data_IF_956617953402
#
_entry.id   IF_956617953402
#
_cell.length_a   1.000
_cell.length_b   1.000
_cell.length_c   1.000
_cell.angle_alpha   90.00
_cell.angle_beta   90.00
_cell.angle_gamma   90.00
#
_symmetry.space_group_name_H-M   'P 1'
#
loop_
_entity.id
_entity.type
_entity.pdbx_description
1 polymer ?
#
# COMPACT_ATOMS: atom_id res chain seq x y z
N UNK A 1 -18.84 -23.88 29.99
CA UNK A 1 -17.39 -24.18 28.40
C UNK A 1 -16.79 -22.99 28.62
N UNK A 2 -15.83 -22.19 28.61
CA UNK A 2 -14.81 -21.19 28.82
C UNK A 2 -14.78 -21.11 26.80
N UNK A 3 -15.50 -19.90 26.33
CA UNK A 3 -15.15 -19.24 24.65
C UNK A 3 -13.62 -19.73 24.76
N UNK A 4 -13.21 -20.17 23.68
CA UNK A 4 -11.93 -20.62 23.53
C UNK A 4 -11.16 -19.25 22.80
N UNK A 5 -10.58 -17.98 23.36
CA UNK A 5 -10.08 -16.73 23.40
C UNK A 5 -9.94 -16.60 21.86
N UNK A 6 -10.37 -15.55 20.90
CA UNK A 6 -9.81 -15.79 19.28
C UNK A 6 -8.48 -15.45 19.21
N UNK A 7 -8.14 -15.84 18.04
CA UNK A 7 -6.22 -15.70 17.59
C UNK A 7 -6.50 -14.61 16.96
N UNK A 8 -5.29 -14.39 16.81
CA UNK A 8 -4.57 -13.14 16.70
C UNK A 8 -4.97 -12.48 15.69
N UNK A 9 -5.00 -13.32 14.32
CA UNK A 9 -5.37 -13.09 13.02
C UNK A 9 -6.75 -12.75 13.31
N UNK A 10 -7.34 -13.61 13.81
CA UNK A 10 -9.36 -13.48 13.95
C UNK A 10 -9.42 -11.59 14.97
N UNK A 11 -8.94 -12.02 15.57
CA UNK A 11 -8.49 -10.48 16.49
C UNK A 11 -8.70 -9.20 15.88
N UNK A 12 -7.20 -9.03 14.76
CA UNK A 12 -7.05 -7.92 13.84
C UNK A 12 -7.98 -8.00 12.76
N UNK A 13 -8.56 -9.09 11.95
CA UNK A 13 -9.66 -9.16 10.84
C UNK A 13 -10.54 -7.94 11.76
N UNK A 14 -11.06 -8.62 12.90
CA UNK A 14 -12.51 -8.13 13.47
C UNK A 14 -12.20 -6.44 13.46
N UNK A 15 -10.96 -5.95 14.28
CA UNK A 15 -10.68 -4.57 14.29
C UNK A 15 -10.35 -3.99 13.29
N UNK A 16 -10.00 -4.43 12.12
CA UNK A 16 -9.67 -3.64 10.69
C UNK A 16 -11.07 -3.59 10.32
N UNK A 17 -12.08 -4.82 10.53
CA UNK A 17 -13.30 -4.34 9.63
C UNK A 17 -14.55 -3.78 10.58
N UNK A 18 -14.38 -3.31 11.75
CA UNK A 18 -14.64 -1.62 12.54
C UNK A 18 -14.38 -0.56 11.72
N UNK A 19 -13.12 -0.43 11.51
CA UNK A 19 -12.40 0.57 11.21
C UNK A 19 -12.26 1.01 9.69
N UNK A 20 -12.23 -0.07 8.40
CA UNK A 20 -12.29 -0.01 7.01
C UNK A 20 -13.08 1.13 6.49
N UNK A 21 -14.21 1.60 6.99
CA UNK A 21 -15.58 2.14 6.37
C UNK A 21 -14.62 3.33 5.52
N UNK A 22 -14.06 4.21 5.89
CA UNK A 22 -13.57 5.33 5.18
C UNK A 22 -12.94 4.76 4.52
N UNK A 23 -11.83 3.90 3.90
CA UNK A 23 -10.92 3.09 2.84
C UNK A 23 -11.77 2.57 1.89
N UNK A 24 -12.53 1.82 2.41
CA UNK A 24 -13.95 1.09 1.22
C UNK A 24 -14.95 2.60 0.93
N UNK A 25 -15.28 3.75 1.27
CA UNK A 25 -15.95 4.65 0.72
C UNK A 25 -14.84 5.12 -0.29
N UNK A 26 -14.06 5.33 0.25
CA UNK A 26 -12.45 6.29 -0.63
C UNK A 26 -12.19 5.09 -1.55
N UNK A 27 -11.79 4.10 -1.61
CA UNK A 27 -12.11 2.87 -3.02
C UNK A 27 -12.90 3.46 -4.00
N UNK A 28 -14.51 3.04 -3.11
CA UNK A 28 -15.30 3.10 -4.12
C UNK A 28 -15.50 4.71 -5.26
N UNK A 29 -15.41 5.67 -4.30
CA UNK A 29 -14.70 6.97 -4.91
C UNK A 29 -13.70 6.57 -6.25
N UNK A 30 -12.55 6.10 -5.41
CA UNK A 30 -11.30 6.32 -6.92
C UNK A 30 -12.16 5.82 -7.93
N UNK A 31 -12.90 4.55 -8.08
CA UNK A 31 -12.82 3.43 -9.06
C UNK A 31 -13.97 4.16 -9.43
N UNK A 32 -14.88 5.06 -9.44
CA UNK A 32 -15.75 5.57 -10.12
C UNK A 32 -15.53 5.56 -11.85
N UNK A 33 -16.40 5.09 -12.81
CA UNK A 33 -15.98 5.44 -14.28
C UNK A 33 -15.81 6.93 -14.86
N UNK A 34 -16.55 8.18 -14.15
CA UNK A 34 -15.85 9.26 -14.43
C UNK A 34 -14.28 9.82 -13.82
N UNK A 35 -13.43 10.29 -15.18
CA UNK A 35 -12.41 10.72 -15.46
C UNK A 35 -11.63 9.38 -14.73
N UNK A 36 -11.75 8.24 -14.90
CA UNK A 36 -11.28 7.23 -14.27
C UNK A 36 -9.63 7.18 -14.56
N UNK A 37 -9.17 7.84 -15.49
CA UNK A 37 -7.97 7.36 -16.24
C UNK A 37 -7.06 8.38 -15.98
N UNK A 38 -7.32 9.73 -15.35
CA UNK A 38 -6.57 10.59 -14.48
C UNK A 38 -6.00 9.80 -13.33
N UNK A 39 -7.26 9.28 -12.76
CA UNK A 39 -7.26 8.74 -11.37
C UNK A 39 -6.43 7.67 -11.52
N UNK A 40 -6.39 6.51 -12.21
CA UNK A 40 -5.86 5.40 -12.44
C UNK A 40 -4.06 6.09 -12.39
N UNK A 41 -3.80 7.00 -13.66
CA UNK A 41 -2.43 7.25 -13.71
C UNK A 41 -1.62 8.07 -12.43
N UNK A 42 -3.22 8.61 -11.47
CA UNK A 42 -2.93 9.09 -10.32
C UNK A 42 -2.25 7.78 -9.31
N UNK A 43 -3.31 6.96 -9.33
CA UNK A 43 -3.20 5.72 -7.98
C UNK A 43 -1.38 4.76 -8.63
N UNK A 44 -1.55 4.37 -10.11
CA UNK A 44 -0.41 3.69 -10.10
C UNK A 44 1.14 4.69 -9.66
N UNK A 45 1.12 5.83 -10.05
CA UNK A 45 2.27 6.49 -9.21
C UNK A 45 1.98 7.07 -7.69
N UNK A 46 1.22 6.42 -6.97
CA UNK A 46 0.76 6.52 -5.77
C UNK A 46 1.51 5.22 -4.40
N UNK A 47 0.73 4.68 -5.82
CA UNK A 47 1.22 3.06 -5.31
C UNK A 47 2.78 2.43 -5.79
N UNK A 48 3.42 3.28 -6.86
CA UNK A 48 4.98 3.19 -6.51
C UNK A 48 5.40 3.32 -5.98
N UNK A 49 5.14 4.16 -4.83
CA UNK A 49 5.79 5.40 -3.90
C UNK A 49 5.63 4.46 -2.68
N UNK A 50 4.46 3.68 -2.77
CA UNK A 50 4.62 2.86 -1.41
C UNK A 50 5.16 1.32 -1.67
N UNK A 51 4.79 0.75 -2.59
CA UNK A 51 5.33 -0.49 -3.17
C UNK A 51 6.83 -0.46 -3.14
N UNK A 52 7.77 0.31 -3.67
CA UNK A 52 9.02 0.71 -3.57
C UNK A 52 9.07 0.89 -2.40
N UNK A 53 8.95 1.27 -1.07
CA UNK A 53 9.34 1.28 0.40
C UNK A 53 9.03 -0.39 1.40
N UNK A 54 8.11 -0.89 0.33
CA UNK A 54 7.39 -2.29 1.16
C UNK A 54 9.06 -3.65 1.14
N UNK A 55 9.71 -3.08 0.48
CA UNK A 55 10.98 -4.41 0.39
C UNK A 55 11.88 -3.84 1.26
N UNK A 56 12.36 -2.32 1.53
CA UNK A 56 13.31 -1.98 2.22
C UNK A 56 13.09 -2.05 3.64
N UNK A 57 11.37 -1.89 3.88
CA UNK A 57 11.04 -2.12 5.10
C UNK A 57 11.14 -3.53 5.48
N UNK A 58 10.89 -4.10 4.82
CA UNK A 58 10.95 -6.19 5.23
C UNK A 58 12.36 -6.30 5.44
N UNK A 59 13.35 -5.86 4.72
CA UNK A 59 14.45 -5.85 4.67
C UNK A 59 15.25 -5.42 6.14
N UNK A 60 14.68 -4.33 6.63
CA UNK A 60 15.47 -3.93 7.75
C UNK A 60 14.50 -4.29 8.84
N UNK A 61 13.42 -5.01 8.62
CA UNK A 61 12.52 -5.67 10.03
C UNK A 61 13.33 -7.08 9.87
N UNK A 62 13.94 -7.76 8.74
CA UNK A 62 14.65 -9.16 8.72
C UNK A 62 15.53 -9.01 9.71
N UNK A 63 16.37 -8.01 9.02
CA UNK A 63 17.72 -7.61 9.80
C UNK A 63 17.77 -7.73 11.42
N UNK A 64 16.76 -6.71 11.90
CA UNK A 64 16.19 -6.19 13.38
C UNK A 64 15.73 -7.47 13.89
N UNK A 65 14.93 -8.20 13.43
CA UNK A 65 14.61 -9.88 14.25
C UNK A 65 15.67 -10.47 14.15
N UNK A 66 17.02 -10.68 13.04
CA UNK A 66 17.87 -11.64 13.28
C UNK A 66 18.18 -11.42 14.51
N UNK A 67 19.25 -9.73 14.84
CA UNK A 67 19.71 -9.35 15.74
C UNK A 67 18.82 -10.07 17.26
N UNK A 68 17.84 -9.58 17.28
CA UNK A 68 16.55 -10.02 18.25
C UNK A 68 16.58 -11.69 18.61
N UNK A 69 17.07 -12.75 17.54
CA UNK A 69 16.75 -13.78 17.67
C UNK A 69 18.09 -14.41 18.20
N UNK A 70 19.08 -13.81 18.18
CA UNK A 70 20.18 -14.68 18.37
C UNK A 70 19.98 -13.65 20.09
N UNK A 71 19.44 -12.97 20.37
CA UNK A 71 19.20 -12.77 22.03
C UNK A 71 18.22 -13.55 22.08
N UNK A 72 17.76 -14.49 21.84
CA UNK A 72 16.71 -15.57 22.31
C UNK A 72 15.18 -14.94 22.15
N UNK A 73 15.03 -14.01 21.12
CA UNK A 73 13.57 -13.41 21.20
C UNK A 73 12.36 -14.72 20.12
N UNK A 74 11.67 -15.47 21.18
CA UNK A 74 10.89 -16.25 20.44
C UNK A 74 10.35 -15.86 19.18
N UNK A 75 9.81 -14.80 19.09
CA UNK A 75 8.75 -14.43 17.87
C UNK A 75 10.03 -13.63 17.01
N UNK A 76 11.11 -13.44 17.26
CA UNK A 76 12.07 -13.11 16.04
C UNK A 76 12.19 -13.78 14.93
N UNK A 77 12.99 -15.53 15.16
CA UNK A 77 13.27 -16.31 14.37
C UNK A 77 12.10 -16.28 13.13
N UNK A 78 11.19 -16.96 13.40
CA UNK A 78 9.99 -16.95 12.75
C UNK A 78 9.73 -15.81 11.97
N UNK A 79 9.52 -14.93 12.39
CA UNK A 79 9.33 -13.35 11.46
C UNK A 79 10.17 -13.57 10.46
N UNK A 80 11.66 -13.69 11.20
CA UNK A 80 12.87 -13.21 10.06
C UNK A 80 12.58 -14.31 8.81
N UNK A 81 12.67 -15.96 8.97
CA UNK A 81 11.99 -16.25 7.97
C UNK A 81 11.03 -16.38 7.27
N UNK A 82 9.82 -15.76 7.64
CA UNK A 82 8.86 -15.29 7.24
C UNK A 82 9.17 -14.12 5.96
N UNK A 83 9.89 -12.79 6.79
CA UNK A 83 10.33 -12.03 5.96
C UNK A 83 10.99 -12.06 5.17
N UNK A 84 11.72 -13.40 4.68
CA UNK A 84 12.57 -13.62 4.04
C UNK A 84 12.35 -14.67 2.70
N UNK A 85 11.05 -15.14 2.64
CA UNK A 85 10.04 -15.43 1.45
C UNK A 85 9.81 -14.60 0.83
N UNK A 86 8.76 -13.80 2.03
CA UNK A 86 8.07 -12.64 1.68
C UNK A 86 8.41 -11.73 0.49
N UNK A 87 9.84 -11.27 1.03
CA UNK A 87 10.47 -10.10 0.12
C UNK A 87 11.09 -10.87 -1.32
N UNK A 88 10.98 -12.37 -1.27
CA UNK A 88 11.02 -13.11 -2.75
C UNK A 88 10.43 -12.66 -3.46
N UNK A 89 9.31 -12.84 -3.29
CA UNK A 89 7.98 -12.53 -3.63
C UNK A 89 7.36 -11.31 -4.09
N UNK A 90 7.91 -10.69 -3.10
CA UNK A 90 7.49 -8.86 -3.74
C UNK A 90 8.80 -8.04 -4.53
N UNK A 91 9.72 -8.80 -4.52
CA UNK A 91 11.37 -8.06 -5.28
C UNK A 91 10.41 -8.03 -6.87
N UNK A 92 10.72 -6.74 -7.13
CA UNK A 92 10.27 -6.12 -8.65
C UNK A 92 8.79 -5.55 -8.24
N UNK A 93 7.88 -5.94 -7.77
CA UNK A 93 6.51 -5.39 -8.11
C UNK A 93 6.86 -3.86 -8.03
N UNK A 94 7.65 -3.41 -7.67
CA UNK A 94 7.95 -1.52 -7.67
C UNK A 94 7.62 -1.41 -9.61
N UNK A 95 8.42 -2.14 -10.31
CA UNK A 95 8.56 -2.01 -11.71
C UNK A 95 7.45 -2.28 -12.44
N UNK A 96 6.40 -2.54 -11.74
CA UNK A 96 5.40 -3.34 -13.03
C UNK A 96 4.86 -2.32 -12.88
N UNK A 97 4.13 -1.43 -11.52
CA UNK A 97 3.95 -0.17 -11.65
C UNK A 97 4.15 0.74 -12.31
N UNK A 98 5.73 0.80 -12.70
CA UNK A 98 5.86 1.78 -13.91
C UNK A 98 5.61 1.22 -14.82
N UNK A 99 6.34 -0.57 -15.09
CA UNK A 99 5.61 -0.37 -16.29
C UNK A 99 4.00 0.16 -17.09
N UNK A 100 3.52 -0.39 -15.97
CA UNK A 100 1.97 -0.50 -16.02
C UNK A 100 1.75 1.44 -16.31
N UNK A 101 2.16 1.90 -15.73
CA UNK A 101 2.48 3.91 -15.63
C UNK A 101 2.29 4.21 -17.59
N UNK A 102 3.67 3.47 -17.87
CA UNK A 102 3.91 3.67 -18.97
C UNK A 102 3.20 2.86 -19.96
N UNK A 103 2.70 2.13 -20.06
CA UNK A 103 1.71 0.98 -21.25
C UNK A 103 0.20 2.39 -20.75
N UNK A 104 0.03 2.76 -19.54
CA UNK A 104 -1.34 4.25 -19.46
C UNK A 104 -0.85 5.30 -20.33
N UNK A 105 0.34 5.40 -20.83
CA UNK A 105 0.77 6.78 -21.61
C UNK A 105 0.95 7.58 -20.19
N UNK A 106 1.82 7.10 -20.01
CA UNK A 106 2.45 8.63 -18.80
C UNK A 106 3.66 8.42 -19.17
N UNK A 107 5.13 8.92 -18.25
CA UNK A 107 5.99 9.33 -18.57
C UNK A 107 6.40 9.00 -17.40
N UNK A 108 7.78 8.23 -17.37
CA UNK A 108 8.34 7.93 -16.33
C UNK A 108 9.07 9.09 -15.33
N UNK A 109 9.41 10.14 -15.78
CA UNK A 109 9.07 11.36 -15.17
C UNK A 109 8.18 11.86 -14.01
N UNK A 110 7.33 11.70 -14.39
CA UNK A 110 6.01 11.67 -14.11
C UNK A 110 5.68 10.62 -12.06
N UNK A 111 6.30 9.30 -12.27
CA UNK A 111 6.07 8.79 -11.34
C UNK A 111 7.51 8.92 -10.60
N UNK A 112 8.65 9.98 -10.86
CA UNK A 112 10.03 9.59 -9.97
C UNK A 112 9.89 10.71 -9.62
N UNK A 113 9.37 11.77 -9.96
CA UNK A 113 9.84 13.42 -10.25
C UNK A 113 9.05 13.97 -8.92
N UNK A 114 8.12 13.19 -8.17
CA UNK A 114 7.31 14.58 -7.73
C UNK A 114 7.71 13.84 -5.91
N UNK A 115 8.00 14.85 -4.87
CA UNK A 115 8.08 14.20 -3.50
C UNK A 115 7.05 12.86 -3.20
N UNK A 116 7.10 12.12 -2.43
CA UNK A 116 6.42 11.69 -2.11
C UNK A 116 4.91 12.42 -1.44
N UNK A 117 3.57 12.11 -1.35
CA UNK A 117 2.84 12.75 -0.34
C UNK A 117 3.36 12.43 0.83
N UNK A 118 3.31 13.31 1.74
CA UNK A 118 3.35 12.70 3.19
C UNK A 118 2.80 12.40 3.68
N UNK A 119 1.22 11.95 3.63
CA UNK A 119 0.74 10.87 3.96
C UNK A 119 1.35 9.02 3.61
N UNK A 120 2.22 9.28 3.09
CA UNK A 120 2.94 8.02 2.16
C UNK A 120 4.34 8.24 2.90
N UNK A 121 4.98 9.20 2.90
CA UNK A 121 6.02 9.36 3.65
C UNK A 121 5.49 9.20 5.32
N UNK A 122 4.57 9.18 6.27
CA UNK A 122 3.97 8.84 7.14
C UNK A 122 3.93 7.43 7.48
N UNK A 123 3.38 6.66 6.61
CA UNK A 123 2.85 5.09 6.13
C UNK A 123 3.77 4.41 6.38
N UNK A 124 5.34 5.04 5.59
CA UNK A 124 6.90 3.90 5.70
C UNK A 124 7.30 4.16 6.77
N UNK A 125 7.39 5.58 6.77
CA UNK A 125 8.76 6.22 8.03
C UNK A 125 7.79 5.88 8.89
N UNK A 126 6.77 5.61 9.84
CA UNK A 126 6.21 5.12 10.62
C UNK A 126 6.66 3.84 11.34
N UNK A 127 6.70 2.87 10.41
CA UNK A 127 7.16 1.75 9.95
C UNK A 127 8.38 1.55 10.81
N UNK A 128 9.37 2.31 9.84
CA UNK A 128 10.83 2.77 10.67
C UNK A 128 11.23 2.87 12.05
N UNK A 129 10.46 3.79 12.07
CA UNK A 129 10.13 3.95 13.82
C UNK A 129 9.81 2.86 14.57
N UNK A 130 8.98 1.83 14.21
CA UNK A 130 8.60 0.69 15.18
C UNK A 130 9.62 -0.21 15.09
N UNK A 131 10.19 -0.86 13.86
CA UNK A 131 11.16 -1.45 13.55
C UNK A 131 12.73 -0.84 14.54
N UNK A 132 12.54 -0.08 14.41
CA UNK A 132 13.81 0.29 14.90
C UNK A 132 14.10 0.93 16.43
N UNK A 133 12.82 1.37 16.76
CA UNK A 133 12.47 1.89 18.80
C UNK A 133 11.73 0.67 19.37
N UNK A 134 11.18 0.00 18.56
CA UNK A 134 9.95 -1.10 19.21
C UNK A 134 9.98 -2.31 18.78
N UNK A 135 9.32 -3.15 18.14
CA UNK A 135 9.82 -4.77 18.11
C UNK A 135 9.17 -4.88 16.20
N UNK A 136 9.94 -5.37 15.49
CA UNK A 136 9.97 -5.36 13.85
C UNK A 136 8.74 -6.27 14.05
N UNK A 137 7.96 -6.92 14.39
CA UNK A 137 7.03 -7.91 14.34
C UNK A 137 5.44 -6.81 14.24
N UNK A 138 5.69 -5.55 14.74
CA UNK A 138 4.67 -4.20 14.17
C UNK A 138 4.55 -4.45 12.47
N UNK A 139 5.31 -4.84 11.78
CA UNK A 139 5.61 -4.38 10.38
C UNK A 139 4.12 -5.32 9.75
N UNK A 140 4.16 -6.54 10.62
CA UNK A 140 3.01 -7.12 10.09
C UNK A 140 1.61 -6.91 10.04
N UNK A 141 1.32 -5.64 10.66
CA UNK A 141 -0.10 -4.62 10.77
C UNK A 141 0.10 -4.27 9.53
N UNK A 142 1.45 -3.50 8.97
CA UNK A 142 1.18 -2.72 7.87
C UNK A 142 1.25 -3.81 6.51
N UNK A 143 1.75 -4.58 6.41
CA UNK A 143 1.27 -5.90 5.66
C UNK A 143 0.03 -6.05 5.40
N UNK A 144 -0.77 -6.71 6.83
CA UNK A 144 -1.85 -6.95 7.03
C UNK A 144 -3.08 -6.22 6.29
N UNK A 145 -2.85 -5.07 5.84
CA UNK A 145 -3.38 -3.81 5.31
C UNK A 145 -3.37 -3.60 4.12
N UNK A 146 -1.89 -3.61 3.70
CA UNK A 146 -1.64 -3.86 1.79
C UNK A 146 -2.36 -5.04 1.08
N UNK A 147 -1.80 -6.43 1.84
CA UNK A 147 -2.44 -6.93 1.10
C UNK A 147 -4.36 -7.31 1.25
N UNK A 148 -4.45 -6.87 2.63
CA UNK A 148 -5.86 -7.54 2.75
C UNK A 148 -6.58 -6.42 2.23
N UNK A 149 -6.77 -5.26 1.83
CA UNK A 149 -7.44 -4.47 0.71
C UNK A 149 -6.70 -3.66 -0.56
N UNK A 150 -5.96 -5.38 -1.25
CA UNK A 150 -5.95 -5.37 -2.66
C UNK A 150 -6.92 -5.12 -3.59
N UNK A 151 -6.73 -4.63 -4.27
CA UNK A 151 -8.05 -4.52 -5.78
C UNK A 151 -9.28 -6.01 -6.18
N UNK A 152 -10.08 -5.66 -6.10
CA UNK A 152 -10.75 -6.89 -6.14
C UNK A 152 -10.49 -7.38 -7.56
N UNK A 153 -10.28 -8.98 -8.40
CA UNK A 153 -10.21 -9.04 -9.40
C UNK A 153 -11.17 -8.33 -10.70
N UNK A 154 -12.09 -7.85 -10.51
CA UNK A 154 -13.23 -7.39 -11.35
C UNK A 154 -12.87 -6.39 -11.52
N UNK A 155 -11.77 -5.28 -10.57
CA UNK A 155 -11.45 -4.22 -11.47
C UNK A 155 -10.53 -3.64 -12.47
N UNK A 156 -9.54 -4.85 -12.66
CA UNK A 156 -8.86 -4.97 -14.13
C UNK A 156 -9.87 -4.76 -15.00
N UNK A 157 -11.07 -5.72 -15.35
CA UNK A 157 -11.68 -5.24 -16.38
C UNK A 157 -12.91 -3.95 -16.25
N UNK A 158 -12.98 -3.64 -15.06
CA UNK A 158 -13.86 -2.34 -15.23
C UNK A 158 -12.96 -1.60 -15.65
N UNK A 159 -11.89 -1.23 -15.20
CA UNK A 159 -10.78 0.12 -15.89
C UNK A 159 -10.91 -0.24 -17.36
N UNK A 160 -10.63 -1.52 -18.07
CA UNK A 160 -10.10 -1.45 -19.41
C UNK A 160 -11.48 -1.40 -20.00
N UNK A 161 -12.26 -1.92 -19.51
CA UNK A 161 -13.50 -0.92 -20.44
C UNK A 161 -14.24 0.32 -20.33
N UNK A 162 -13.84 0.95 -19.00
CA UNK A 162 -13.73 2.50 -19.08
C UNK A 162 -12.73 2.83 -19.65
N UNK A 163 -11.77 2.82 -19.97
CA UNK A 163 -10.56 3.35 -20.28
C UNK A 163 -10.41 3.50 -21.44
N UNK A 164 -10.50 2.33 -21.64
CA UNK A 164 -9.47 1.63 -22.84
C UNK A 164 -7.81 1.28 -23.14
N UNK A 165 -7.32 1.14 -21.85
CA UNK A 165 -6.00 0.57 -21.47
C UNK A 165 -5.93 -0.76 -22.23
N UNK A 166 -4.78 -0.66 -22.61
CA UNK A 166 -4.23 -2.36 -22.96
C UNK A 166 -3.59 -3.03 -21.69
N UNK A 167 -4.10 -4.44 -21.59
CA UNK A 167 -3.71 -5.25 -20.64
C UNK A 167 -2.51 -5.46 -20.07
N UNK A 168 -1.26 -4.56 -20.65
CA UNK A 168 -0.17 -4.07 -20.38
C UNK A 168 0.10 -3.31 -19.28
N UNK A 169 -1.37 -2.42 -19.20
CA UNK A 169 -0.99 -1.31 -18.42
C UNK A 169 -2.34 -1.40 -17.02
N UNK A 170 -2.52 -3.12 -16.92
CA UNK A 170 -3.09 -3.53 -16.07
C UNK A 170 -2.76 -4.24 -15.24
N UNK A 171 -1.64 -5.12 -15.40
CA UNK A 171 -0.51 -6.07 -15.00
C UNK A 171 -0.69 -5.89 -13.10
N UNK A 172 -0.50 -5.06 -12.72
CA UNK A 172 0.10 -4.88 -11.36
C UNK A 172 -1.19 -4.98 -10.37
N UNK A 173 -2.39 -4.40 -10.93
CA UNK A 173 -3.70 -4.86 -10.37
C UNK A 173 -4.13 -5.84 -10.83
N UNK A 174 -3.94 -6.98 -11.54
CA UNK A 174 -4.37 -8.35 -12.01
C UNK A 174 -3.54 -9.19 -10.97
N UNK A 175 -2.15 -8.88 -11.29
CA UNK A 175 -1.32 -9.85 -10.46
C UNK A 175 -1.68 -9.91 -9.01
N UNK A 176 -1.59 -8.73 -8.27
CA UNK A 176 -1.95 -8.07 -7.14
C UNK A 176 -3.36 -9.17 -6.49
N UNK A 177 -3.75 -8.75 -7.77
CA UNK A 177 -5.44 -9.65 -7.36
C UNK A 177 -5.24 -10.84 -7.08
N UNK A 178 -4.54 -11.81 -7.49
CA UNK A 178 -4.30 -13.29 -7.85
C UNK A 178 -3.40 -13.59 -6.55
N UNK A 179 -2.12 -12.89 -6.11
CA UNK A 179 -1.14 -12.71 -5.47
C UNK A 179 -1.45 -13.07 -3.87
N UNK A 180 -2.11 -11.60 -3.52
CA UNK A 180 -2.30 -11.26 -2.16
C UNK A 180 -3.77 -12.11 -1.23
N UNK A 181 -4.33 -12.83 -1.95
CA UNK A 181 -5.10 -13.98 -1.03
C UNK A 181 -4.41 -15.14 -0.60
N UNK A 182 -2.96 -15.68 -0.90
CA UNK A 182 -2.06 -16.06 -0.60
C UNK A 182 -1.12 -15.91 0.68
N UNK A 183 -1.03 -14.75 -0.15
CA UNK A 183 0.52 -13.78 1.19
C UNK A 183 -0.58 -13.72 2.55
N UNK A 184 -1.89 -13.09 1.99
CA UNK A 184 -2.98 -12.59 3.51
C UNK A 184 -3.47 -14.02 4.30
N UNK A 185 -3.11 -15.63 3.57
CA UNK A 185 -3.54 -16.75 4.93
C UNK A 185 -1.98 -16.71 4.90
N UNK A 186 -0.45 -16.87 4.28
CA UNK A 186 0.23 -16.79 5.30
C UNK A 186 0.44 -16.18 6.31
N UNK A 187 0.53 -15.01 6.22
CA UNK A 187 0.49 -13.77 7.58
C UNK A 187 -0.52 -14.05 8.53
N UNK A 188 -1.58 -14.48 8.05
CA UNK A 188 -2.80 -14.93 9.26
C UNK A 188 -2.38 -16.17 10.10
N UNK A 189 -1.62 -17.08 9.10
CA UNK A 189 -0.76 -18.11 9.96
C UNK A 189 0.36 -17.77 10.31
N UNK A 190 1.53 -17.25 10.40
CA UNK A 190 2.21 -16.69 11.13
C UNK A 190 1.64 -16.14 12.15
N UNK A 191 0.64 -14.85 12.31
CA UNK A 191 0.39 -14.51 13.56
C UNK A 191 -0.49 -15.52 14.67
N UNK A 192 -1.10 -16.29 13.99
CA UNK A 192 -1.58 -17.57 15.17
C UNK A 192 -0.63 -18.59 15.70
N UNK A 193 0.37 -18.87 14.98
CA UNK A 193 1.73 -19.11 15.56
C UNK A 193 2.53 -19.04 16.23
N UNK A 194 2.57 -17.18 16.61
CA UNK A 194 3.70 -16.27 16.93
C UNK A 194 3.47 -16.56 18.53
N UNK A 195 4.28 -16.31 19.06
CA UNK A 195 3.66 -16.57 20.80
C UNK A 195 4.22 -15.20 21.07
N UNK A 196 2.88 -14.30 20.28
CA UNK A 196 3.05 -12.62 20.80
C UNK A 196 2.62 -12.59 22.43
N UNK A 197 3.18 -11.52 22.95
CA UNK A 197 2.56 -10.93 23.99
C UNK A 197 1.92 -9.94 24.18
N UNK A 198 0.53 -9.56 24.57
CA UNK A 198 0.12 -9.00 24.57
C UNK A 198 0.65 -7.30 23.83
N UNK A 199 1.87 -6.92 25.03
CA UNK A 199 2.39 -5.79 23.90
C UNK A 199 2.48 -5.84 22.34
N UNK A 200 3.06 -7.14 22.14
CA UNK A 200 3.31 -7.09 20.34
C UNK A 200 2.12 -7.42 19.71
N UNK A 201 1.05 -8.01 20.02
CA UNK A 201 -0.17 -7.62 19.42
C UNK A 201 -0.64 -6.48 19.68
N UNK A 202 -0.49 -6.02 20.66
CA UNK A 202 -1.17 -3.86 20.32
C UNK A 202 0.04 -3.58 19.05
N UNK A 203 1.00 -3.97 19.01
CA UNK A 203 2.24 -3.62 18.62
C UNK A 203 2.01 -3.36 17.45
N UNK A 204 1.20 -4.54 16.43
CA UNK A 204 0.72 -4.92 15.31
C UNK A 204 -0.35 -4.21 14.96
N UNK A 205 -1.49 -4.20 16.07
CA UNK A 205 -3.05 -3.89 15.72
C UNK A 205 -2.58 -2.09 15.72
N UNK A 206 -1.64 -1.64 16.35
CA UNK A 206 -1.39 -0.19 15.47
C UNK A 206 -1.05 -0.42 14.68
N UNK A 207 0.04 -0.69 14.24
CA UNK A 207 0.65 -0.64 13.01
C UNK A 207 -0.80 -0.68 11.56
N UNK A 208 -1.26 -1.59 12.04
CA UNK A 208 -2.15 -2.20 11.19
C UNK A 208 -3.20 -0.70 11.05
N UNK A 209 -3.94 -0.63 12.14
CA UNK A 209 -5.00 1.30 12.57
C UNK A 209 -4.49 2.53 11.90
N UNK A 210 -2.90 2.46 11.91
CA UNK A 210 -2.13 3.19 11.58
C UNK A 210 -1.94 3.43 9.71
N UNK A 211 -1.68 2.60 9.05
CA UNK A 211 -1.64 1.90 8.14
C UNK A 211 -3.03 1.86 6.98
N UNK A 212 -4.29 1.38 8.14
CA UNK A 212 -5.35 1.48 7.50
C UNK A 212 -6.15 3.37 7.00
N UNK A 213 -5.55 4.14 8.17
CA UNK A 213 -5.82 5.27 8.22
C UNK A 213 -5.28 6.34 6.90
N UNK A 214 -3.92 5.76 7.01
CA UNK A 214 -3.38 6.70 6.06
C UNK A 214 -3.25 6.25 4.51
N UNK A 215 -3.88 4.57 4.35
CA UNK A 215 -4.37 4.39 3.05
C UNK A 215 -5.47 4.75 2.83
N UNK A 216 -6.56 5.04 3.50
CA UNK A 216 -7.81 5.91 3.27
C UNK A 216 -7.83 7.46 3.18
N UNK A 217 -6.86 7.91 3.53
CA UNK A 217 -6.30 9.17 3.17
C UNK A 217 -5.90 9.55 2.24
N UNK A 218 -4.82 8.60 1.40
CA UNK A 218 -4.36 8.51 0.21
C UNK A 218 -5.45 8.70 -0.64
N UNK A 219 -6.46 7.68 -0.69
CA UNK A 219 -7.09 7.16 -1.44
C UNK A 219 -8.42 7.98 -1.89
N UNK A 220 -8.48 8.86 -0.43
CA UNK A 220 -9.41 10.41 -0.58
C UNK A 220 -8.81 11.00 -1.75
N UNK A 221 -7.53 11.20 -1.53
CA UNK A 221 -6.72 12.61 -2.37
C UNK A 221 -7.08 12.05 -3.55
N UNK A 222 -6.98 11.06 -3.86
CA UNK A 222 -6.38 10.30 -5.14
C UNK A 222 -7.65 10.29 -5.86
N UNK A 223 -9.17 9.87 -5.48
CA UNK A 223 -10.53 10.35 -5.80
C UNK A 223 -10.66 11.45 -6.07
N UNK A 224 -10.02 12.36 -5.52
CA UNK A 224 -10.07 14.23 -5.86
C UNK A 224 -9.15 14.62 -7.05
N UNK A 225 -8.19 14.13 -7.22
CA UNK A 225 -7.56 14.68 -8.73
C UNK A 225 -7.67 14.61 -10.19
N UNK A 226 -9.05 13.80 -10.40
CA UNK A 226 -9.93 14.04 -11.37
C UNK A 226 -10.41 15.33 -11.68
N UNK A 227 -10.56 16.05 -10.45
CA UNK A 227 -11.70 16.80 -10.49
C UNK A 227 -10.28 18.60 -10.91
N UNK A 228 -9.19 18.64 -10.83
CA UNK A 228 -8.96 19.76 -10.84
C UNK A 228 -9.44 20.52 -12.20
N UNK A 229 -9.31 22.00 -12.20
CA UNK A 229 -9.87 22.18 -13.34
C UNK A 229 -8.05 22.70 -14.04
N UNK A 230 -8.08 22.10 -15.67
CA UNK A 230 -6.88 22.59 -16.12
C UNK A 230 -6.31 24.15 -16.12
N UNK A 231 -5.22 24.85 -15.94
CA UNK A 231 -5.01 25.56 -15.87
C UNK A 231 -5.77 26.26 -17.01
N UNK A 232 -6.16 27.27 -16.66
CA UNK A 232 -6.65 27.73 -18.04
C UNK A 232 -5.84 28.64 -18.81
N UNK A 233 -5.31 28.96 -20.03
CA UNK A 233 -4.38 29.23 -20.71
C UNK A 233 -4.09 30.81 -19.92
N UNK A 234 -2.85 30.82 -19.83
CA UNK A 234 -2.07 31.95 -19.32
C UNK A 234 -2.31 32.39 -20.78
N UNK A 235 -3.49 33.39 -21.25
CA UNK A 235 -2.77 34.42 -22.32
C UNK A 235 -1.84 34.87 -22.64
N UNK A 236 -1.29 34.78 -23.45
CA UNK A 236 0.26 35.99 -24.18
C UNK A 236 -0.40 37.08 -23.79
N UNK A 237 0.22 38.24 -23.07
CA UNK A 237 -0.07 39.88 -23.26
C UNK A 237 1.06 39.86 -24.78
N UNK A 238 -0.29 40.39 -25.54
CA UNK A 238 0.22 41.05 -26.84
C UNK A 238 1.04 42.34 -26.25
N UNK A 239 2.49 42.30 -27.10
CA UNK A 239 3.19 43.28 -27.36
C UNK A 239 2.89 44.77 -27.55
N UNK A 240 2.78 45.50 -26.62
CA UNK A 240 2.34 46.90 -27.16
C UNK A 240 3.08 47.89 -28.07
N UNK A 241 2.81 47.84 -29.15
CA UNK A 241 3.73 48.44 -30.42
C UNK A 241 3.83 49.98 -29.94
N UNK A 242 5.08 49.89 -29.62
CA UNK A 242 5.77 51.76 -29.85
C UNK A 242 5.67 52.14 -31.21
N UNK A 243 4.82 53.19 -31.09
CA UNK A 243 5.13 53.93 -32.88
C UNK A 243 6.20 55.21 -32.56
N UNK A 244 6.55 55.57 -33.36
CA UNK A 244 7.74 56.61 -33.12
C UNK A 244 7.42 57.69 -32.79
#
# INVERSE_FOLDING_TARGET
MSAARPSTSARLRVTLGLLDGELLAAMEHLWRPEDLLPRYRAYLCAMHTVVRASVPLMLRARERARLLDACGDPVAGPLAAYLTEHIREEEGHDAWLLDDLLAAGATPGDALRPMPEPVVAALAGSQYYWIEHHHPVALLGYIAVLEGYAPAATLTARIARTTGLPDAALRTVREHAALDTGHLDDLHALLDRLPLTEGQQADVTVSAMHSLDALARLFVRLGRSGTAPSPRGAGHPSPMGVSP
#
